data_IF_560035165810
#
_entry.id   IF_560035165810
#
_cell.length_a   1.000
_cell.length_b   1.000
_cell.length_c   1.000
_cell.angle_alpha   90.00
_cell.angle_beta   90.00
_cell.angle_gamma   90.00
#
_symmetry.space_group_name_H-M   'P 1'
#
loop_
_entity.id
_entity.type
_entity.pdbx_description
1 polymer ?
#
# COMPACT_ATOMS: atom_id res chain seq x y z
N UNK A 1 -16.72 10.13 -8.69
CA UNK A 1 -16.48 9.00 -7.35
C UNK A 1 -15.60 9.27 -6.42
N UNK A 2 -16.28 9.13 -5.29
CA UNK A 2 -15.30 9.45 -3.82
C UNK A 2 -14.45 8.61 -3.35
N UNK A 3 -13.22 9.15 -3.31
CA UNK A 3 -11.77 8.72 -2.95
C UNK A 3 -11.50 7.99 -1.96
N UNK A 4 -12.73 7.53 -0.71
CA UNK A 4 -12.60 7.01 0.07
C UNK A 4 -13.32 5.60 -0.59
N UNK A 5 -14.18 5.52 -1.64
CA UNK A 5 -15.03 4.34 -2.11
C UNK A 5 -13.75 3.57 -2.64
N UNK A 6 -13.17 4.50 -4.00
CA UNK A 6 -12.24 3.90 -4.46
C UNK A 6 -11.01 3.20 -3.96
N UNK A 7 -10.27 3.72 -2.66
CA UNK A 7 -9.21 3.07 -1.68
C UNK A 7 -9.83 1.75 -1.41
N UNK A 8 -11.52 2.01 -0.49
CA UNK A 8 -11.85 0.76 -0.22
C UNK A 8 -12.02 -0.64 -1.22
N UNK A 9 -12.48 0.05 -2.72
CA UNK A 9 -12.42 -1.63 -3.69
C UNK A 9 -11.14 -1.43 -3.63
N UNK A 10 -10.11 -0.84 -3.60
CA UNK A 10 -8.67 -1.02 -4.31
C UNK A 10 -7.86 -2.56 -3.10
N UNK A 11 -8.19 -2.06 -2.09
CA UNK A 11 -8.20 -3.11 -0.92
C UNK A 11 -8.47 -4.49 -1.07
N UNK A 12 -10.08 -4.15 -1.27
CA UNK A 12 -10.59 -5.17 -1.43
C UNK A 12 -10.14 -6.20 -2.91
N UNK A 13 -9.74 -5.46 -3.66
CA UNK A 13 -9.28 -6.24 -4.68
C UNK A 13 -7.90 -6.98 -4.63
N UNK A 14 -6.87 -6.31 -3.54
CA UNK A 14 -5.14 -6.81 -3.27
C UNK A 14 -5.40 -8.06 -2.42
N UNK A 15 -6.74 -8.20 -1.11
CA UNK A 15 -7.12 -9.25 -0.52
C UNK A 15 -7.44 -10.37 -1.13
N UNK A 16 -8.40 -9.95 -2.04
CA UNK A 16 -8.99 -11.11 -3.54
C UNK A 16 -7.90 -11.69 -4.35
N UNK A 17 -6.80 -10.69 -4.56
CA UNK A 17 -5.81 -11.14 -5.11
C UNK A 17 -4.71 -11.93 -4.04
N UNK A 18 -4.63 -11.81 -2.70
CA UNK A 18 -3.76 -12.55 -2.10
C UNK A 18 -3.99 -13.81 -1.55
N UNK A 19 -5.75 -13.91 -1.94
CA UNK A 19 -6.49 -15.41 -1.46
C UNK A 19 -6.43 -15.98 -2.78
N UNK A 20 -6.66 -15.97 -4.09
CA UNK A 20 -7.01 -16.39 -4.89
C UNK A 20 -5.60 -16.68 -5.91
N UNK A 21 -4.95 -15.42 -5.64
CA UNK A 21 -3.18 -15.74 -6.56
C UNK A 21 -2.01 -15.49 -5.31
N UNK A 22 -2.02 -16.02 -4.46
CA UNK A 22 -1.18 -15.65 -3.33
C UNK A 22 0.63 -15.46 -3.80
N UNK A 23 1.28 -16.19 -5.08
CA UNK A 23 2.29 -16.05 -5.52
C UNK A 23 2.66 -14.57 -6.06
N UNK A 24 1.24 -13.79 -6.40
CA UNK A 24 1.14 -13.05 -7.70
C UNK A 24 1.37 -12.01 -6.42
N UNK A 25 0.36 -11.84 -5.33
CA UNK A 25 0.53 -10.91 -4.53
C UNK A 25 1.92 -11.02 -3.42
N UNK A 26 2.43 -12.10 -3.21
CA UNK A 26 3.83 -12.33 -2.53
C UNK A 26 4.72 -11.54 -3.68
N UNK A 27 5.26 -11.68 -4.93
CA UNK A 27 5.86 -10.63 -5.59
C UNK A 27 5.27 -9.35 -5.50
N UNK A 28 4.94 -9.26 -5.90
CA UNK A 28 4.25 -7.62 -5.40
C UNK A 28 4.79 -6.93 -3.72
N UNK A 29 4.59 -7.70 -2.87
CA UNK A 29 5.18 -7.09 -1.21
C UNK A 29 6.13 -7.36 -1.52
N UNK A 30 6.92 -8.32 -1.80
CA UNK A 30 8.50 -8.22 -2.79
C UNK A 30 8.98 -7.08 -2.35
N UNK A 31 8.72 -6.79 -4.01
CA UNK A 31 9.14 -5.55 -4.86
C UNK A 31 8.84 -4.45 -4.33
N UNK A 32 7.63 -4.05 -3.18
CA UNK A 32 7.46 -2.64 -2.28
C UNK A 32 8.50 -2.68 -1.45
N UNK A 33 8.99 -4.17 -0.24
CA UNK A 33 9.59 -4.06 0.42
C UNK A 33 11.05 -3.54 -0.17
N UNK A 34 11.33 -4.22 -1.32
CA UNK A 34 12.96 -3.40 -1.99
C UNK A 34 13.23 -1.91 -1.94
N UNK A 35 11.75 -1.76 -2.65
CA UNK A 35 11.42 -0.19 -2.49
C UNK A 35 11.31 0.62 -1.37
N UNK A 36 11.14 0.02 -0.31
CA UNK A 36 11.56 0.73 0.88
C UNK A 36 12.56 0.70 1.52
N UNK A 37 13.03 -0.49 0.98
CA UNK A 37 14.89 -0.62 1.94
C UNK A 37 15.74 0.89 1.32
N UNK A 38 15.29 0.83 -0.01
CA UNK A 38 15.97 2.41 -0.96
C UNK A 38 15.34 3.89 -0.69
N UNK A 39 14.45 3.67 0.03
CA UNK A 39 13.88 4.54 -0.11
C UNK A 39 14.40 5.32 1.29
N UNK A 40 15.21 6.49 1.11
CA UNK A 40 16.13 7.26 2.16
C UNK A 40 15.05 9.02 2.41
N UNK A 41 14.02 8.83 1.99
CA UNK A 41 13.18 10.10 2.57
C UNK A 41 12.04 9.55 3.23
N UNK A 42 11.30 10.29 4.18
CA UNK A 42 10.32 9.88 4.86
C UNK A 42 8.99 9.72 3.71
N UNK A 43 8.39 11.09 3.02
CA UNK A 43 7.66 11.10 1.77
C UNK A 43 7.71 10.24 0.87
N UNK A 44 8.94 9.75 0.52
CA UNK A 44 9.10 8.43 -0.18
C UNK A 44 8.63 6.77 0.22
N UNK A 45 9.01 6.97 1.57
CA UNK A 45 8.72 5.60 2.50
C UNK A 45 6.83 5.63 2.44
N UNK A 46 6.19 6.81 2.74
CA UNK A 46 4.67 7.23 3.20
C UNK A 46 4.21 6.65 1.57
N UNK A 47 4.79 7.24 0.53
CA UNK A 47 4.47 6.78 -0.57
C UNK A 47 4.25 5.57 -1.19
N UNK A 48 5.07 4.86 -0.78
CA UNK A 48 5.15 2.96 -0.90
C UNK A 48 4.19 2.30 0.15
N UNK A 49 4.24 2.72 1.36
CA UNK A 49 2.82 2.20 2.03
C UNK A 49 1.66 2.70 1.67
N UNK A 50 1.34 3.32 1.20
CA UNK A 50 0.05 4.33 0.49
C UNK A 50 -0.02 3.30 -0.65
N UNK A 51 0.81 3.08 -1.75
CA UNK A 51 0.21 1.81 -2.61
C UNK A 51 0.48 0.59 -2.06
N UNK A 52 0.37 0.37 -0.76
CA UNK A 52 0.66 -1.30 -0.54
C UNK A 52 -0.29 -1.28 0.21
N UNK A 53 -1.34 -0.16 0.92
CA UNK A 53 -1.78 -0.81 1.89
C UNK A 53 -3.33 0.18 1.53
N UNK A 54 -2.85 0.68 0.21
CA UNK A 54 -4.34 1.29 -0.93
C UNK A 54 -5.09 2.52 0.41
N UNK A 55 -4.42 3.22 1.04
CA UNK A 55 -4.41 4.30 1.94
C UNK A 55 -4.58 5.44 1.44
N UNK A 56 -5.14 6.46 2.23
CA UNK A 56 -4.29 8.13 1.45
C UNK A 56 -2.93 8.07 2.54
N UNK A 57 -2.16 9.33 1.87
CA UNK A 57 -0.57 9.08 2.48
C UNK A 57 -1.24 10.40 3.46
N UNK A 58 -2.04 11.12 3.84
CA UNK A 58 -3.06 11.36 4.84
C UNK A 58 -3.05 10.41 6.30
N UNK A 59 -3.61 9.90 5.82
CA UNK A 59 -3.98 8.42 6.98
C UNK A 59 -2.73 7.43 7.07
N UNK A 60 -1.69 7.44 6.63
CA UNK A 60 -0.54 6.93 6.62
C UNK A 60 0.15 7.96 7.52
N UNK A 61 0.86 9.42 7.33
CA UNK A 61 1.33 10.14 8.36
C UNK A 61 0.72 10.20 9.58
N UNK A 62 -0.96 10.69 9.60
CA UNK A 62 -1.77 10.84 11.00
C UNK A 62 -1.00 9.11 11.57
N UNK A 63 -1.50 7.90 11.38
CA UNK A 63 -0.93 6.64 12.14
C UNK A 63 0.42 6.32 12.00
N UNK A 64 1.15 7.44 11.34
CA UNK A 64 2.79 7.12 11.28
C UNK A 64 3.24 8.44 12.98
N UNK A 65 2.64 9.77 12.77
CA UNK A 65 2.66 10.66 13.57
C UNK A 65 1.96 9.87 15.22
N UNK A 66 1.02 9.29 15.22
CA UNK A 66 0.28 8.75 16.11
C UNK A 66 1.14 8.12 17.18
#
# INVERSE_FOLDING_TARGET
>A
MNKIKSQIESRKKFVKLGIDEPRKASIILVEMAGRLEIAKRANEKVKIISEILHLSHRTIYRDFSN
#
